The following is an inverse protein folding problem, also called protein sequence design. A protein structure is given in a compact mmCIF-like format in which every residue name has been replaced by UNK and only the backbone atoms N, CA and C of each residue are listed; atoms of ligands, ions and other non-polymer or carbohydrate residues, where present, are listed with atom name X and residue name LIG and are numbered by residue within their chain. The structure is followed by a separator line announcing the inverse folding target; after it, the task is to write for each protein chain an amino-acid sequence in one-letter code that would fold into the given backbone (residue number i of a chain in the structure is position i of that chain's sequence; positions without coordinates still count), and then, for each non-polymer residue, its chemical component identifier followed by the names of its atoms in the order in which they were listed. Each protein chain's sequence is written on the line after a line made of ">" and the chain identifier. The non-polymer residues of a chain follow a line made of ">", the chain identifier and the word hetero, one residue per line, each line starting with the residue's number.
data_IF_689163251797
#
_entry.id   IF_689163251797
#
_cell.length_a   1.000
_cell.length_b   1.000
_cell.length_c   1.000
_cell.angle_alpha   90.00
_cell.angle_beta   90.00
_cell.angle_gamma   90.00
#
_symmetry.space_group_name_H-M   'P 1'
#
loop_
_entity.id
_entity.type
_entity.pdbx_description
1 polymer ?
#
# COMPACT_ATOMS: atom_id res chain seq x y z
N UNK A 1 38.63 94.26 7.87
CA UNK A 1 37.74 94.57 6.49
C UNK A 1 36.70 93.72 6.50
N UNK A 2 35.35 94.27 7.44
CA UNK A 2 34.26 93.62 7.21
C UNK A 2 33.35 94.18 6.67
N UNK A 3 32.40 93.31 5.95
CA UNK A 3 30.83 93.44 5.40
C UNK A 3 30.32 92.52 5.75
N UNK A 4 29.26 92.45 6.79
CA UNK A 4 28.26 92.03 6.90
C UNK A 4 27.26 91.25 6.03
N UNK A 5 26.95 90.20 5.67
CA UNK A 5 25.31 89.91 4.71
C UNK A 5 24.80 89.04 4.98
N UNK A 6 23.69 89.37 5.19
CA UNK A 6 22.13 88.74 4.85
C UNK A 6 21.99 87.80 5.62
N UNK A 7 20.77 87.67 6.43
CA UNK A 7 20.02 87.18 7.58
C UNK A 7 18.62 86.60 5.96
N UNK A 8 18.89 85.17 6.39
CA UNK A 8 17.77 84.61 5.24
C UNK A 8 16.53 84.61 6.39
N UNK A 9 15.62 84.59 5.95
CA UNK A 9 14.03 84.65 6.30
C UNK A 9 12.97 83.36 5.71
N UNK A 10 13.04 82.56 6.82
CA UNK A 10 12.54 81.40 6.64
C UNK A 10 10.79 81.35 6.26
N UNK A 11 10.24 82.51 6.49
CA UNK A 11 8.93 82.63 5.88
C UNK A 11 8.78 82.07 4.70
N UNK A 12 9.61 81.94 3.65
CA UNK A 12 8.93 81.63 2.24
C UNK A 12 8.88 79.99 2.30
N UNK A 13 9.27 79.04 2.85
CA UNK A 13 9.51 77.68 3.17
C UNK A 13 7.81 77.32 3.68
N UNK A 14 7.08 78.26 4.69
CA UNK A 14 5.88 78.02 5.27
C UNK A 14 4.63 77.40 3.83
N UNK A 15 5.08 78.39 2.85
CA UNK A 15 3.83 78.07 1.93
C UNK A 15 3.87 77.56 1.23
N UNK A 16 4.76 76.24 0.33
CA UNK A 16 5.33 75.53 -0.40
C UNK A 16 4.97 73.66 0.61
N UNK A 17 4.17 73.52 0.69
CA UNK A 17 3.33 72.18 0.63
C UNK A 17 2.50 71.57 1.86
N UNK A 18 1.14 72.58 1.79
CA UNK A 18 0.04 71.87 2.55
C UNK A 18 -0.56 71.30 1.71
N UNK A 19 -0.38 70.65 0.87
CA UNK A 19 -0.89 69.68 -0.32
C UNK A 19 -0.56 68.16 -0.58
N UNK A 20 -0.32 67.71 0.89
CA UNK A 20 0.49 66.47 0.57
C UNK A 20 -1.23 65.72 0.47
N UNK A 21 -1.87 65.28 -0.31
CA UNK A 21 -2.49 63.94 -0.64
C UNK A 21 -3.75 63.86 0.66
N UNK A 22 -4.54 64.16 0.85
CA UNK A 22 -5.66 63.28 1.34
C UNK A 22 -6.84 62.64 0.22
N UNK A 23 -5.73 61.73 0.23
CA UNK A 23 -6.38 60.24 -0.16
C UNK A 23 -7.16 59.42 0.90
N UNK A 24 -8.55 59.56 0.99
CA UNK A 24 -8.95 59.10 1.65
C UNK A 24 -9.04 57.16 1.51
N UNK A 25 -8.30 56.63 1.65
CA UNK A 25 -8.55 55.19 1.06
C UNK A 25 -9.40 54.79 1.83
N UNK A 26 -10.65 54.43 1.28
CA UNK A 26 -11.40 53.86 1.85
C UNK A 26 -11.91 52.28 1.70
N UNK A 27 -11.27 52.10 2.56
CA UNK A 27 -10.94 50.31 2.60
C UNK A 27 -12.18 50.10 2.79
N UNK A 28 -12.99 49.28 1.79
CA UNK A 28 -13.89 48.81 2.03
C UNK A 28 -13.55 47.47 3.04
N UNK A 29 -13.88 47.81 4.76
CA UNK A 29 -13.36 46.59 5.32
C UNK A 29 -14.85 45.31 4.69
N UNK A 30 -14.66 44.83 4.07
CA UNK A 30 -15.54 43.40 3.97
C UNK A 30 -15.52 42.43 5.06
N UNK A 31 -16.60 42.79 5.77
CA UNK A 31 -16.89 41.82 7.12
C UNK A 31 -16.58 40.42 6.86
N UNK A 32 -15.08 40.06 7.56
CA UNK A 32 -15.18 38.83 7.76
C UNK A 32 -15.99 37.82 8.58
N UNK A 33 -17.16 37.81 7.94
CA UNK A 33 -17.98 36.13 8.83
C UNK A 33 -17.32 35.26 9.00
N UNK A 34 -16.96 35.66 10.41
CA UNK A 34 -16.72 34.04 11.21
C UNK A 34 -17.43 33.28 11.27
N UNK A 35 -17.13 31.55 11.31
CA UNK A 35 -17.91 30.78 11.72
C UNK A 35 -18.67 30.59 13.45
N UNK A 36 -19.44 30.34 13.36
CA UNK A 36 -20.17 30.21 14.56
C UNK A 36 -19.58 29.15 15.70
N UNK A 37 -19.53 28.87 16.89
CA UNK A 37 -19.48 27.71 17.29
C UNK A 37 -19.85 26.58 17.04
N UNK A 38 -21.32 26.47 16.64
CA UNK A 38 -22.59 25.87 16.57
C UNK A 38 -22.23 25.46 15.33
N UNK A 39 -22.17 26.52 14.18
CA UNK A 39 -21.70 25.30 12.62
C UNK A 39 -20.44 24.58 13.11
N UNK A 40 -19.33 25.36 13.62
CA UNK A 40 -18.31 23.88 14.17
C UNK A 40 -18.38 22.47 14.41
N UNK A 41 -19.33 23.00 15.46
CA UNK A 41 -20.23 21.89 16.73
C UNK A 41 -20.71 20.74 15.66
N UNK A 42 -21.33 21.37 14.77
CA UNK A 42 -22.64 20.46 13.83
C UNK A 42 -21.92 19.40 13.08
N UNK A 43 -20.66 20.39 12.17
CA UNK A 43 -19.83 19.48 11.07
C UNK A 43 -19.00 18.60 12.14
N UNK A 44 -18.43 18.76 13.08
CA UNK A 44 -18.06 17.37 13.89
C UNK A 44 -18.55 16.27 14.22
N UNK A 45 -19.97 16.55 14.40
CA UNK A 45 -20.77 15.61 14.59
C UNK A 45 -20.92 14.98 13.47
N UNK A 46 -21.26 15.50 12.05
CA UNK A 46 -21.88 14.99 10.91
C UNK A 46 -20.61 14.05 10.54
N UNK A 47 -19.31 14.92 10.56
CA UNK A 47 -18.22 13.76 10.31
C UNK A 47 -17.71 12.69 11.01
N UNK A 48 -18.27 12.58 12.58
CA UNK A 48 -18.09 11.60 13.56
C UNK A 48 -19.04 10.40 12.86
N UNK A 49 -19.75 10.51 12.98
CA UNK A 49 -21.40 9.46 12.49
C UNK A 49 -20.64 9.40 10.90
N UNK A 50 -20.03 10.09 9.78
CA UNK A 50 -19.66 9.24 8.39
C UNK A 50 -18.50 8.69 9.26
N UNK A 51 -17.38 8.72 9.83
CA UNK A 51 -16.10 8.44 10.01
C UNK A 51 -16.55 7.01 11.14
N UNK A 52 -17.79 6.45 12.10
CA UNK A 52 -18.29 5.43 12.33
C UNK A 52 -17.89 4.47 11.55
N UNK A 53 -19.35 4.63 10.78
CA UNK A 53 -19.45 3.64 9.30
C UNK A 53 -18.76 3.05 8.64
N UNK A 54 -17.57 4.01 8.15
CA UNK A 54 -16.75 4.00 7.10
C UNK A 54 -15.35 3.18 7.59
N UNK A 55 -15.14 3.18 9.12
CA UNK A 55 -14.49 2.27 9.23
C UNK A 55 -14.93 0.78 9.52
N UNK A 56 -15.90 0.37 10.33
CA UNK A 56 -16.64 -0.63 10.44
C UNK A 56 -16.23 -1.78 9.24
N UNK A 57 -16.44 -0.99 7.83
CA UNK A 57 -16.42 -1.73 6.39
C UNK A 57 -14.46 -1.47 6.22
N UNK A 58 -13.78 -0.58 6.40
CA UNK A 58 -12.36 -0.77 5.95
C UNK A 58 -11.69 -2.43 6.09
N UNK A 59 -12.10 -2.66 7.57
CA UNK A 59 -11.03 -3.99 7.98
C UNK A 59 -11.41 -5.35 7.04
N UNK A 60 -12.56 -5.22 6.53
CA UNK A 60 -13.08 -6.57 5.87
C UNK A 60 -13.08 -6.30 4.16
N UNK A 61 -13.11 -4.88 3.62
CA UNK A 61 -12.53 -4.33 2.13
C UNK A 61 -10.94 -4.84 2.04
N UNK A 62 -10.04 -4.97 3.45
CA UNK A 62 -8.52 -4.87 3.28
C UNK A 62 -8.55 -6.64 2.96
N UNK A 63 -9.32 -7.12 4.00
CA UNK A 63 -8.70 -8.69 3.40
C UNK A 63 -8.77 -9.44 2.40
N UNK A 64 -9.82 -9.28 1.86
CA UNK A 64 -10.30 -9.87 0.08
C UNK A 64 -9.62 -9.19 -0.80
N UNK A 65 -8.92 -7.91 -0.79
CA UNK A 65 -7.69 -7.26 -1.39
C UNK A 65 -6.54 -8.09 -1.28
N UNK A 66 -6.41 -8.31 -0.16
CA UNK A 66 -5.25 -9.50 0.09
C UNK A 66 -5.56 -10.35 -0.81
N UNK A 67 -6.48 -11.07 -0.42
CA UNK A 67 -7.11 -12.46 -0.60
C UNK A 67 -6.58 -12.57 -2.54
N UNK A 68 -7.22 -11.51 -3.08
CA UNK A 68 -7.48 -11.03 -4.60
C UNK A 68 -6.23 -11.30 -4.99
N UNK A 69 -5.00 -10.30 -4.19
CA UNK A 69 -3.61 -10.55 -4.46
C UNK A 69 -2.51 -11.92 -5.05
N UNK A 70 -3.27 -12.65 -3.89
CA UNK A 70 -2.18 -13.81 -3.05
C UNK A 70 -2.48 -14.88 -4.38
N UNK A 71 -4.13 -14.81 -4.86
CA UNK A 71 -4.25 -15.78 -6.03
C UNK A 71 -3.63 -15.44 -6.97
N UNK A 72 -3.18 -14.13 -7.31
CA UNK A 72 -2.60 -13.24 -8.69
C UNK A 72 -1.23 -13.92 -8.62
N UNK A 73 -0.71 -13.83 -7.17
CA UNK A 73 0.65 -14.40 -7.25
C UNK A 73 0.97 -15.44 -7.15
N UNK A 74 -0.01 -16.86 -6.54
CA UNK A 74 -0.02 -17.91 -6.94
C UNK A 74 -0.02 -18.57 -8.85
N UNK A 75 -1.32 -17.71 -9.16
CA UNK A 75 -1.61 -17.93 -10.89
C UNK A 75 -0.16 -17.51 -11.12
N UNK A 76 0.76 -16.74 -11.46
CA UNK A 76 1.75 -16.28 -11.65
C UNK A 76 3.04 -17.24 -11.23
N UNK A 77 2.94 -17.98 -10.24
CA UNK A 77 3.73 -18.84 -9.38
C UNK A 77 3.62 -20.43 -10.30
N UNK A 78 2.48 -20.23 -10.82
CA UNK A 78 2.02 -21.63 -11.28
C UNK A 78 2.64 -21.85 -12.66
N UNK A 79 2.45 -20.71 -13.46
CA UNK A 79 2.99 -20.00 -14.44
C UNK A 79 4.70 -20.28 -14.57
N UNK A 80 4.92 -19.30 -13.78
CA UNK A 80 6.86 -19.62 -13.65
C UNK A 80 7.16 -21.50 -13.42
N UNK A 81 6.82 -21.41 -12.92
CA UNK A 81 6.92 -23.08 -12.19
C UNK A 81 6.73 -24.29 -13.63
N UNK A 82 5.75 -24.28 -14.43
CA UNK A 82 5.89 -24.78 -16.05
C UNK A 82 6.51 -24.03 -16.53
N UNK A 83 6.82 -23.18 -16.59
CA UNK A 83 7.98 -22.41 -17.48
C UNK A 83 9.50 -23.26 -17.39
N UNK A 84 9.84 -23.08 -15.96
CA UNK A 84 10.58 -23.94 -15.35
C UNK A 84 11.00 -25.34 -15.87
N UNK A 85 9.79 -26.40 -15.83
CA UNK A 85 9.41 -27.38 -16.00
C UNK A 85 9.93 -27.58 -17.36
N UNK A 86 9.31 -26.68 -18.42
CA UNK A 86 9.13 -27.39 -19.78
C UNK A 86 11.01 -26.47 -20.48
N UNK A 87 11.88 -25.99 -19.41
CA UNK A 87 13.02 -25.61 -19.78
C UNK A 87 13.96 -26.23 -19.36
N UNK A 88 13.81 -27.65 -17.88
CA UNK A 88 14.77 -27.88 -17.54
C UNK A 88 14.12 -29.49 -17.45
N UNK A 89 12.98 -30.09 -17.59
CA UNK A 89 12.29 -31.63 -17.82
C UNK A 89 11.61 -31.62 -16.76
N UNK A 90 11.96 -31.31 -15.41
CA UNK A 90 11.42 -31.12 -14.14
C UNK A 90 11.08 -29.84 -13.53
N UNK A 91 10.09 -30.20 -12.06
CA UNK A 91 10.18 -29.08 -11.51
C UNK A 91 11.10 -28.96 -10.38
N UNK A 92 11.89 -27.87 -9.86
CA UNK A 92 12.78 -27.56 -8.62
C UNK A 92 12.36 -28.79 -7.34
N UNK A 93 13.19 -29.43 -7.19
CA UNK A 93 13.17 -30.28 -6.48
C UNK A 93 13.40 -29.85 -4.61
N UNK A 94 12.92 -30.32 -4.28
CA UNK A 94 12.80 -29.69 -2.81
C UNK A 94 13.74 -30.98 -2.01
N UNK A 95 13.63 -32.41 -2.56
CA UNK A 95 13.76 -33.26 -1.71
C UNK A 95 12.46 -34.15 -1.32
N UNK A 96 11.59 -33.72 -2.19
CA UNK A 96 9.99 -34.84 -1.53
C UNK A 96 9.16 -34.11 -1.04
N UNK A 97 7.71 -34.34 -0.83
CA UNK A 97 6.65 -34.50 -0.29
C UNK A 97 6.53 -33.41 1.19
N UNK A 98 7.69 -33.89 1.99
CA UNK A 98 7.63 -33.17 3.67
C UNK A 98 8.63 -32.03 3.71
N UNK A 99 9.49 -31.33 2.39
CA UNK A 99 10.38 -31.19 2.65
C UNK A 99 10.18 -29.37 1.95
N UNK A 100 9.18 -28.58 3.12
CA UNK A 100 8.92 -27.31 2.49
C UNK A 100 9.54 -26.00 2.38
N UNK A 101 9.98 -25.64 1.87
CA UNK A 101 10.83 -24.01 1.65
C UNK A 101 9.67 -23.04 1.39
N UNK A 102 10.26 -22.26 2.29
CA UNK A 102 9.21 -20.82 2.27
C UNK A 102 9.79 -19.61 1.58
N UNK A 103 9.32 -18.89 1.25
CA UNK A 103 9.54 -17.33 0.00
C UNK A 103 9.32 -16.22 1.20
N UNK A 104 9.95 -16.73 2.56
CA UNK A 104 9.72 -15.10 3.57
C UNK A 104 10.76 -14.23 2.94
N UNK A 105 10.40 -13.24 3.41
CA UNK A 105 11.23 -11.95 3.28
C UNK A 105 12.65 -12.27 4.30
N UNK A 106 13.97 -12.07 4.12
CA UNK A 106 15.07 -12.12 5.13
C UNK A 106 15.65 -14.04 4.94
N UNK A 107 14.72 -14.83 4.74
CA UNK A 107 15.32 -16.12 4.86
C UNK A 107 16.40 -16.05 4.14
N UNK A 108 17.43 -17.18 4.62
CA UNK A 108 18.23 -17.78 3.43
C UNK A 108 17.74 -18.82 2.17
N UNK A 109 17.00 -19.48 2.69
CA UNK A 109 16.54 -20.71 1.98
C UNK A 109 15.19 -19.85 1.18
N UNK A 110 15.44 -19.12 0.46
CA UNK A 110 14.10 -18.28 -0.36
C UNK A 110 13.81 -19.20 -1.81
N UNK A 111 12.81 -20.22 -1.84
CA UNK A 111 13.27 -21.42 -3.13
C UNK A 111 12.84 -20.36 -3.91
N UNK A 112 12.27 -19.02 -4.46
CA UNK A 112 11.75 -17.99 -5.23
C UNK A 112 13.43 -17.27 -5.77
N UNK A 113 14.12 -17.44 -5.18
CA UNK A 113 15.23 -16.71 -5.18
C UNK A 113 16.23 -17.85 -5.78
N UNK A 114 16.18 -19.05 -5.45
CA UNK A 114 17.00 -20.26 -5.74
C UNK A 114 16.99 -20.61 -7.17
N UNK A 115 15.50 -20.62 -7.59
CA UNK A 115 15.01 -21.51 -8.31
C UNK A 115 14.13 -20.63 -9.41
N UNK A 116 13.69 -19.27 -9.40
CA UNK A 116 12.71 -18.74 -9.86
C UNK A 116 12.79 -17.65 -10.87
N UNK A 117 14.00 -16.30 -9.57
CA UNK A 117 14.25 -15.55 -9.83
C UNK A 117 15.58 -15.64 -10.49
N UNK A 118 16.11 -14.13 -10.95
CA UNK A 118 15.41 -13.84 -12.17
C UNK A 118 15.06 -14.26 -13.52
N UNK A 119 15.25 -15.10 -13.81
CA UNK A 119 15.05 -16.41 -15.14
C UNK A 119 13.37 -16.84 -15.34
N UNK A 120 12.45 -17.02 -14.38
CA UNK A 120 11.06 -17.25 -14.69
C UNK A 120 10.26 -15.77 -13.88
N UNK A 121 10.55 -15.14 -13.50
CA UNK A 121 9.93 -14.33 -12.34
C UNK A 121 10.94 -12.70 -12.63
N UNK A 122 10.83 -11.99 -13.03
CA UNK A 122 10.92 -10.73 -13.25
C UNK A 122 11.56 -9.68 -11.63
N UNK A 123 11.10 -10.42 -10.39
CA UNK A 123 10.87 -10.08 -8.85
C UNK A 123 10.86 -11.04 -8.25
N UNK A 124 11.18 -11.25 -7.16
CA UNK A 124 9.81 -12.41 -5.93
C UNK A 124 8.91 -11.61 -5.59
N UNK A 125 7.86 -12.35 -5.40
CA UNK A 125 6.62 -12.31 -4.49
C UNK A 125 6.58 -12.31 -3.11
N UNK A 126 6.15 -11.37 -2.58
CA UNK A 126 6.23 -11.71 -1.13
C UNK A 126 4.55 -11.28 -0.70
N UNK A 127 4.08 -12.45 0.18
CA UNK A 127 2.93 -11.90 1.11
C UNK A 127 3.22 -10.92 1.36
N UNK A 128 1.75 -9.92 1.63
CA UNK A 128 1.80 -8.66 2.27
C UNK A 128 1.71 -8.80 3.89
N UNK A 129 1.65 -10.14 4.61
CA UNK A 129 1.63 -10.39 5.98
C UNK A 129 2.37 -11.09 6.60
N UNK A 130 2.66 -11.01 7.61
CA UNK A 130 4.13 -10.85 8.56
C UNK A 130 4.55 -12.16 8.04
N UNK A 131 5.57 -12.30 7.56
CA UNK A 131 6.80 -13.46 7.23
C UNK A 131 6.98 -14.50 8.54
N UNK A 132 7.24 -13.82 10.04
CA UNK A 132 7.23 -14.66 11.16
C UNK A 132 6.25 -15.19 11.75
N UNK A 133 5.37 -15.07 11.13
CA UNK A 133 3.49 -15.55 11.93
C UNK A 133 3.63 -16.67 11.11
N UNK A 134 4.11 -16.90 9.99
CA UNK A 134 3.04 -17.58 8.72
C UNK A 134 3.85 -18.22 7.87
N UNK A 135 5.22 -17.90 7.11
CA UNK A 135 6.12 -18.88 6.67
C UNK A 135 5.53 -18.00 5.50
N UNK A 136 4.83 -17.50 4.79
CA UNK A 136 4.42 -16.88 3.33
C UNK A 136 3.99 -17.71 2.53
N UNK A 137 4.61 -17.67 1.28
CA UNK A 137 4.46 -18.89 -0.03
C UNK A 137 5.71 -20.00 -0.06
N UNK A 138 4.91 -21.35 1.08
CA UNK A 138 5.81 -22.35 1.27
C UNK A 138 5.25 -22.92 -0.33
N UNK A 139 6.65 -24.09 -0.21
CA UNK A 139 6.87 -24.37 -2.09
C UNK A 139 7.97 -26.61 -1.31
N UNK A 140 6.63 -27.03 -1.86
CA UNK A 140 7.44 -28.72 -1.87
C UNK A 140 7.68 -29.45 -3.03
N UNK A 141 8.18 -30.05 -3.39
CA UNK A 141 8.85 -31.06 -4.96
C UNK A 141 9.23 -31.97 -4.56
N UNK A 142 8.87 -33.10 -5.55
CA UNK A 142 9.95 -34.43 -5.44
C UNK A 142 10.45 -34.68 -7.07
N UNK A 143 10.58 -33.36 -7.68
CA UNK A 143 10.98 -33.32 -9.28
C UNK A 143 10.19 -33.46 -9.96
N UNK A 144 8.91 -34.37 -9.99
CA UNK A 144 7.88 -34.79 -10.86
C UNK A 144 6.65 -33.71 -10.83
N UNK A 145 6.22 -33.99 -9.60
CA UNK A 145 4.95 -33.26 -8.83
C UNK A 145 5.34 -31.94 -7.78
N UNK A 146 4.45 -31.08 -7.54
CA UNK A 146 4.63 -29.96 -6.86
C UNK A 146 3.44 -29.20 -6.04
N UNK A 147 3.39 -28.63 -5.09
CA UNK A 147 2.67 -28.19 -4.27
C UNK A 147 3.26 -27.07 -4.18
N UNK A 148 2.21 -25.41 -4.37
CA UNK A 148 2.39 -24.25 -3.66
C UNK A 148 1.70 -24.13 -2.85
N UNK A 149 1.55 -23.73 -1.57
CA UNK A 149 0.83 -23.11 -0.86
C UNK A 149 0.86 -21.26 -0.22
N UNK A 150 0.05 -21.29 0.54
CA UNK A 150 0.07 -19.46 0.93
C UNK A 150 0.20 -20.10 2.71
N UNK A 151 1.00 -19.84 3.29
CA UNK A 151 1.26 -20.33 5.20
C UNK A 151 0.43 -19.48 5.47
N UNK A 152 -0.17 -17.98 5.16
CA UNK A 152 -0.66 -17.10 5.76
C UNK A 152 -2.26 -17.12 5.23
N UNK A 153 -2.46 -18.06 5.10
CA UNK A 153 -3.85 -17.94 4.10
C UNK A 153 -5.16 -18.71 4.99
N UNK A 154 -6.04 -17.59 5.76
CA UNK A 154 -6.95 -18.19 6.48
C UNK A 154 -8.45 -17.36 6.17
N UNK A 155 -8.70 -18.12 5.10
CA UNK A 155 -10.07 -17.24 5.09
C UNK A 155 -11.51 -17.73 4.17
N UNK A 156 -11.88 -17.64 4.59
CA UNK A 156 -13.88 -18.15 4.35
C UNK A 156 -14.01 -17.71 2.90
N UNK A 157 -13.50 -17.17 2.13
CA UNK A 157 -14.28 -16.48 0.84
C UNK A 157 -13.99 -17.29 -0.33
N UNK A 158 -13.23 -18.21 -0.12
CA UNK A 158 -13.05 -19.33 -1.62
C UNK A 158 -14.18 -20.43 -2.13
N UNK A 159 -14.96 -19.83 -1.00
CA UNK A 159 -16.59 -20.69 -1.40
C UNK A 159 -17.25 -20.52 -2.65
N UNK A 160 -16.99 -19.68 -3.38
CA UNK A 160 -17.47 -19.09 -4.43
C UNK A 160 -17.21 -19.99 -5.53
N UNK A 161 -17.85 -21.08 -6.24
CA UNK A 161 -17.82 -22.02 -7.07
C UNK A 161 -17.29 -21.53 -8.14
N UNK A 162 -16.03 -22.21 -8.77
CA UNK A 162 -15.08 -21.75 -9.73
C UNK A 162 -13.79 -21.51 -9.27
N UNK A 163 -13.39 -21.65 -8.40
CA UNK A 163 -12.07 -21.39 -8.48
C UNK A 163 -11.23 -22.52 -7.82
N UNK A 164 -10.04 -22.79 -8.35
CA UNK A 164 -9.25 -24.34 -7.75
C UNK A 164 -8.27 -24.23 -6.53
N UNK A 165 -8.14 -22.96 -6.07
CA UNK A 165 -7.29 -22.71 -5.08
C UNK A 165 -7.42 -23.20 -3.75
N UNK A 166 -8.37 -24.24 -3.18
CA UNK A 166 -8.78 -24.56 -2.08
C UNK A 166 -7.54 -26.21 -1.77
N UNK A 167 -7.02 -26.17 -0.71
CA UNK A 167 -5.78 -26.89 -0.54
C UNK A 167 -7.00 -28.42 0.25
N UNK A 168 -6.94 -29.66 -0.70
CA UNK A 168 -7.70 -30.72 -0.65
C UNK A 168 -7.22 -31.26 0.65
N UNK A 169 -5.93 -31.10 1.14
CA UNK A 169 -4.83 -31.55 2.47
C UNK A 169 -5.38 -30.88 3.61
N UNK A 170 -5.99 -30.38 3.66
CA UNK A 170 -6.12 -29.11 4.93
C UNK A 170 -7.99 -28.81 4.81
N UNK A 171 -8.76 -29.13 6.16
CA UNK A 171 -9.55 -28.45 6.42
C UNK A 171 -9.88 -26.59 6.31
N UNK A 172 -8.95 -26.20 6.51
CA UNK A 172 -8.73 -24.76 6.89
C UNK A 172 -8.98 -24.01 6.01
N UNK A 173 -9.22 -23.69 4.55
CA UNK A 173 -9.17 -22.62 3.48
C UNK A 173 -7.73 -22.50 3.39
N UNK A 174 -6.92 -22.67 3.31
CA UNK A 174 -5.73 -22.87 2.47
C UNK A 174 -5.39 -22.87 0.99
N UNK A 175 -5.11 -21.26 0.23
CA UNK A 175 -5.04 -21.69 -1.01
C UNK A 175 -3.45 -22.01 -1.33
N UNK A 176 -3.85 -23.31 -2.47
CA UNK A 176 -2.48 -23.97 -2.74
C UNK A 176 -2.86 -23.87 -4.64
N UNK A 177 -1.97 -24.15 -5.16
CA UNK A 177 -1.89 -24.68 -6.83
C UNK A 177 -0.22 -25.93 -6.42
N UNK A 178 -1.45 -27.17 -6.97
CA UNK A 178 -0.74 -28.45 -7.16
C UNK A 178 -0.80 -28.87 -8.18
N UNK A 179 -0.10 -30.25 -8.56
CA UNK A 179 -0.75 -31.26 -9.43
C UNK A 179 -1.05 -32.02 -8.87
N UNK A 180 -2.20 -33.09 -9.47
CA UNK A 180 -3.01 -34.10 -8.98
C UNK A 180 -2.72 -34.58 -8.25
N UNK A 181 -0.88 -35.48 -8.40
CA UNK A 181 -0.41 -36.04 -7.50
C UNK A 181 -0.07 -35.82 -6.17
N UNK A 182 0.45 -34.08 -6.40
CA UNK A 182 0.68 -33.51 -5.01
C UNK A 182 -0.83 -33.06 -4.13
N UNK A 183 -1.82 -32.75 -4.77
CA UNK A 183 -3.10 -32.66 -3.95
C UNK A 183 -3.25 -33.13 -2.30
N UNK A 184 -2.47 -34.41 -1.84
CA UNK A 184 -2.27 -34.60 -0.58
C UNK A 184 -1.28 -34.38 0.71
N UNK A 185 -0.36 -33.27 -0.04
CA UNK A 185 0.96 -33.17 0.56
C UNK A 185 0.43 -31.80 1.58
#
# INVERSE_FOLDING_TARGET
>A
MEIRSIRRDKRWFALLNTQSNKEENKQTTKSLRGFTLIELLAVIMVIGILASIIFVNFSKIKGKSLDTRRISDLRSLKESLMSYYNKYGQFPDTGGSSNWKTACSGTTNDWMKNYLVPEFLSRKLSDPSDCSVCNGYEYASNGTDFKVRDGCFQTKVYTKTGDTFDDPARDWHYGAIYTDEASGW
#
